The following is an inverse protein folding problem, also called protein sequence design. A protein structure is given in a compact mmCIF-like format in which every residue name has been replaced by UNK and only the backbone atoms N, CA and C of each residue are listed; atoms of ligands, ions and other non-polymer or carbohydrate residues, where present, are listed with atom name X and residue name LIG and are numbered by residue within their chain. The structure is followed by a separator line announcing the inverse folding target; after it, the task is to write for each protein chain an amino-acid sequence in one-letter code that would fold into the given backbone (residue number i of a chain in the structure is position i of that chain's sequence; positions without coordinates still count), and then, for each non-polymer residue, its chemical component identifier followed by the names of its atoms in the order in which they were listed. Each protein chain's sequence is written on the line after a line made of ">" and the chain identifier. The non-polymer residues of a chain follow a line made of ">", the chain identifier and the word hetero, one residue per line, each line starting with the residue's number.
data_IF_610900263237
#
_entry.id   IF_610900263237
#
_cell.length_a   1.000
_cell.length_b   1.000
_cell.length_c   1.000
_cell.angle_alpha   90.00
_cell.angle_beta   90.00
_cell.angle_gamma   90.00
#
_symmetry.space_group_name_H-M   'P 1'
#
loop_
_entity.id
_entity.type
_entity.pdbx_description
1 polymer ?
#
# COMPACT_ATOMS: atom_id res chain seq x y z
N UNK A 1 3.49 -19.45 -24.68
CA UNK A 1 2.49 -19.75 -23.04
C UNK A 1 3.79 -19.36 -22.23
N UNK A 2 3.67 -17.81 -21.89
CA UNK A 2 4.81 -17.10 -20.69
C UNK A 2 3.76 -18.18 -19.57
N UNK A 3 4.90 -18.12 -18.66
CA UNK A 3 3.85 -18.92 -17.51
C UNK A 3 4.34 -17.91 -16.42
N UNK A 4 3.45 -17.17 -16.64
CA UNK A 4 2.74 -15.96 -15.82
C UNK A 4 3.00 -16.97 -13.95
N UNK A 5 3.99 -16.08 -13.31
CA UNK A 5 3.82 -16.39 -11.74
C UNK A 5 2.91 -16.98 -11.22
N UNK A 6 3.04 -18.21 -11.13
CA UNK A 6 2.11 -18.95 -9.99
C UNK A 6 1.13 -17.38 -9.15
N UNK A 7 0.58 -17.53 -8.42
CA UNK A 7 -0.53 -16.57 -7.47
C UNK A 7 0.29 -16.79 -6.23
N UNK A 8 0.86 -17.85 -5.96
CA UNK A 8 1.72 -18.49 -4.69
C UNK A 8 3.19 -18.14 -4.59
N UNK A 9 3.41 -17.69 -5.67
CA UNK A 9 4.62 -17.16 -5.38
C UNK A 9 4.72 -15.62 -5.33
N UNK A 10 3.64 -14.58 -5.56
CA UNK A 10 3.62 -13.17 -5.11
C UNK A 10 3.03 -13.14 -3.97
N UNK A 11 2.17 -14.14 -3.53
CA UNK A 11 1.95 -14.14 -1.78
C UNK A 11 3.46 -14.24 -1.24
N UNK A 12 3.91 -15.37 -1.60
CA UNK A 12 5.68 -15.49 -0.92
C UNK A 12 6.42 -14.31 -0.93
N UNK A 13 6.87 -13.75 -1.89
CA UNK A 13 7.28 -12.20 -2.04
C UNK A 13 6.84 -11.12 -1.35
N UNK A 14 5.67 -10.84 -1.25
CA UNK A 14 4.89 -10.04 -0.09
C UNK A 14 5.20 -10.46 1.16
N UNK A 15 4.99 -11.77 0.92
CA UNK A 15 5.28 -12.56 2.84
C UNK A 15 6.95 -12.22 3.58
N UNK A 16 7.78 -12.28 2.00
CA UNK A 16 8.86 -12.31 2.42
C UNK A 16 9.79 -10.78 2.57
N UNK A 17 8.94 -10.10 1.43
CA UNK A 17 9.23 -8.12 1.77
C UNK A 17 8.70 -7.82 3.03
N UNK A 18 7.66 -8.09 3.62
CA UNK A 18 7.06 -7.64 4.90
C UNK A 18 7.42 -8.16 5.86
N UNK A 19 8.22 -9.67 5.78
CA UNK A 19 9.05 -10.29 7.06
C UNK A 19 10.72 -9.76 6.85
N UNK A 20 11.44 -9.73 5.99
CA UNK A 20 12.65 -8.46 5.36
C UNK A 20 12.92 -7.68 6.01
N UNK A 21 11.81 -6.77 6.03
CA UNK A 21 11.66 -5.27 6.59
C UNK A 21 11.21 -5.29 7.79
N UNK A 22 10.37 -5.71 8.30
CA UNK A 22 9.76 -6.20 9.75
C UNK A 22 11.50 -6.65 10.76
N UNK A 23 12.14 -7.35 9.87
CA UNK A 23 13.37 -7.71 10.91
C UNK A 23 14.58 -6.79 10.48
N UNK A 24 14.63 -6.16 8.97
CA UNK A 24 15.74 -4.89 8.94
C UNK A 24 15.31 -3.71 10.04
N UNK A 25 13.89 -3.15 10.48
CA UNK A 25 13.41 -2.46 11.14
C UNK A 25 13.94 -2.65 12.65
N UNK A 26 13.73 -4.36 12.96
CA UNK A 26 14.00 -4.53 14.48
C UNK A 26 15.86 -4.34 14.76
N UNK A 27 16.41 -5.07 13.35
CA UNK A 27 17.93 -4.72 13.54
C UNK A 27 18.43 -3.48 13.63
N UNK A 28 17.97 -2.79 12.85
CA UNK A 28 18.41 -0.91 12.30
C UNK A 28 17.90 0.04 12.99
N UNK A 29 16.84 -0.09 14.29
CA UNK A 29 16.10 0.92 14.97
C UNK A 29 16.95 1.82 15.48
N UNK A 30 18.18 1.63 15.29
CA UNK A 30 19.13 2.88 15.89
C UNK A 30 19.73 3.53 15.12
N UNK A 31 19.64 3.29 13.83
CA UNK A 31 19.91 4.08 12.68
C UNK A 31 18.81 4.74 11.58
N UNK A 32 17.88 4.33 11.86
CA UNK A 32 16.70 4.78 11.04
C UNK A 32 16.05 5.97 12.04
N UNK A 33 15.68 6.70 10.86
CA UNK A 33 15.19 7.93 12.17
C UNK A 33 13.54 7.98 12.55
N UNK A 34 13.46 7.86 13.28
CA UNK A 34 11.81 7.78 14.20
C UNK A 34 10.64 8.15 13.63
N UNK A 35 10.79 8.87 12.17
CA UNK A 35 10.09 9.66 11.37
C UNK A 35 9.62 8.76 9.98
N UNK A 36 10.80 7.62 9.36
CA UNK A 36 11.07 7.02 8.51
C UNK A 36 10.10 5.57 9.01
N UNK A 37 8.87 5.59 8.48
CA UNK A 37 8.21 4.53 9.18
C UNK A 37 8.26 3.18 7.52
N UNK A 38 8.90 2.02 7.91
CA UNK A 38 8.52 1.29 7.12
C UNK A 38 8.04 0.59 5.95
N UNK A 39 6.56 1.42 6.18
CA UNK A 39 5.30 1.44 5.73
C UNK A 39 5.68 2.46 4.28
N UNK A 40 6.37 3.29 4.81
CA UNK A 40 6.71 3.93 3.33
C UNK A 40 7.43 3.62 2.18
N UNK A 41 8.23 2.52 2.41
CA UNK A 41 8.99 1.55 1.67
C UNK A 41 8.31 0.40 0.99
N UNK A 42 7.09 0.06 1.70
CA UNK A 42 6.65 -1.57 1.43
C UNK A 42 5.21 -0.31 0.61
N UNK A 43 5.02 0.71 0.34
CA UNK A 43 3.71 1.41 -0.80
C UNK A 43 4.32 0.93 -2.15
N UNK A 44 5.33 1.10 -2.43
CA UNK A 44 5.75 1.43 -3.57
C UNK A 44 5.93 -0.10 -4.11
N UNK A 45 6.23 -1.19 -3.00
CA UNK A 45 5.91 -2.55 -3.20
C UNK A 45 4.96 -3.06 -3.50
N UNK A 46 3.88 -2.84 -2.51
CA UNK A 46 2.69 -3.13 -2.96
C UNK A 46 1.80 -2.72 -3.79
N UNK A 47 1.79 -1.90 -4.60
CA UNK A 47 1.70 -1.21 -5.50
C UNK A 47 1.72 -1.93 -6.73
N UNK A 48 3.23 -2.07 -6.91
CA UNK A 48 3.71 -3.31 -8.08
C UNK A 48 3.08 -4.41 -7.98
N UNK A 49 2.79 -5.00 -6.66
CA UNK A 49 2.22 -6.72 -6.64
C UNK A 49 0.78 -6.20 -6.79
N UNK A 50 -0.07 -5.17 -6.65
CA UNK A 50 -1.54 -5.00 -6.98
C UNK A 50 -1.63 -4.90 -8.54
N UNK A 51 -0.28 -4.12 -9.28
CA UNK A 51 -0.18 -3.91 -10.92
C UNK A 51 -0.50 -5.47 -11.45
N UNK A 52 0.99 -6.31 -10.89
CA UNK A 52 0.80 -7.69 -11.60
C UNK A 52 -0.10 -8.47 -11.15
N UNK A 53 -0.47 -8.44 -10.33
CA UNK A 53 -1.99 -9.19 -9.91
C UNK A 53 -3.21 -9.11 -10.52
N UNK A 54 -3.30 -7.94 -11.03
CA UNK A 54 -4.33 -6.92 -11.43
C UNK A 54 -4.46 -7.59 -12.70
N UNK A 55 -3.72 -7.43 -13.75
CA UNK A 55 -2.91 -7.85 -14.63
C UNK A 55 -3.04 -9.12 -15.19
N UNK A 56 -3.11 -10.22 -14.15
CA UNK A 56 -3.05 -11.35 -13.95
C UNK A 56 -4.58 -11.89 -14.12
N UNK A 57 -5.29 -11.42 -12.74
CA UNK A 57 -6.66 -11.85 -12.56
C UNK A 57 -7.45 -10.72 -14.02
N UNK A 58 -7.48 -9.68 -14.46
CA UNK A 58 -8.53 -9.09 -15.20
C UNK A 58 -7.19 -8.63 -16.60
N UNK A 59 -6.70 -8.92 -17.28
CA UNK A 59 -5.79 -8.79 -17.96
C UNK A 59 -5.38 -7.10 -18.47
N UNK A 60 -5.92 -6.12 -17.10
CA UNK A 60 -5.76 -4.90 -17.74
C UNK A 60 -5.25 -4.04 -15.76
N UNK A 61 -4.26 -3.26 -15.81
CA UNK A 61 -3.95 -2.38 -14.43
C UNK A 61 -5.18 -2.05 -13.79
N UNK A 62 -5.18 -2.25 -12.59
CA UNK A 62 -6.25 -1.67 -11.19
C UNK A 62 -5.20 -0.32 -11.13
N UNK A 63 -4.32 -0.20 -10.93
CA UNK A 63 -3.76 0.64 -10.62
C UNK A 63 -3.78 2.19 -10.89
N UNK A 64 -4.28 2.46 -11.71
CA UNK A 64 -4.78 3.90 -11.83
C UNK A 64 -6.16 4.15 -11.46
N UNK A 65 -6.96 3.53 -11.02
CA UNK A 65 -8.59 3.48 -10.59
C UNK A 65 -7.80 3.37 -8.84
N UNK A 66 -6.99 2.57 -8.63
CA UNK A 66 -6.61 2.86 -7.12
C UNK A 66 -5.84 4.03 -6.74
N UNK A 67 -5.25 4.84 -8.19
CA UNK A 67 -4.54 5.92 -7.56
C UNK A 67 -5.63 6.93 -7.17
N UNK A 68 -6.81 6.93 -8.38
CA UNK A 68 -7.84 8.10 -8.30
C UNK A 68 -8.50 7.80 -7.15
N UNK A 69 -8.82 6.56 -6.36
CA UNK A 69 -9.27 6.55 -5.25
C UNK A 69 -8.31 6.48 -4.20
N UNK A 70 -7.29 6.33 -4.29
CA UNK A 70 -5.96 7.13 -3.06
C UNK A 70 -6.03 8.41 -2.89
N UNK A 71 -6.39 9.50 -4.26
CA UNK A 71 -6.22 10.27 -4.39
C UNK A 71 -7.35 11.13 -3.84
N UNK A 72 -8.74 10.71 -3.65
CA UNK A 72 -10.31 10.68 -3.10
C UNK A 72 -10.20 10.87 -1.69
N UNK A 73 -9.32 9.40 -1.30
CA UNK A 73 -9.34 9.38 -0.02
C UNK A 73 -8.40 10.72 0.84
N UNK A 74 -7.39 11.56 0.08
CA UNK A 74 -6.62 12.81 0.30
C UNK A 74 -7.73 13.92 0.80
N UNK A 75 -8.75 14.29 -0.64
CA UNK A 75 -9.47 14.98 -0.21
C UNK A 75 -10.58 15.16 0.72
N UNK A 76 -11.31 13.64 1.09
CA UNK A 76 -12.17 13.46 2.09
C UNK A 76 -11.48 13.68 2.93
N UNK A 77 -10.16 13.52 3.33
CA UNK A 77 -9.44 13.63 4.50
C UNK A 77 -8.93 15.47 5.33
N UNK A 78 -8.83 16.18 3.70
CA UNK A 78 -8.85 17.27 4.11
C UNK A 78 -9.96 18.06 4.37
N UNK A 79 -10.89 17.59 3.63
CA UNK A 79 -12.67 18.20 4.20
C UNK A 79 -13.06 18.05 5.49
N UNK A 80 -12.74 16.26 6.20
CA UNK A 80 -12.77 15.99 7.19
C UNK A 80 -11.95 16.50 8.19
N UNK A 81 -10.59 17.12 7.92
CA UNK A 81 -10.11 17.45 8.82
C UNK A 81 -10.11 19.04 8.94
N UNK A 82 -10.40 19.97 7.87
CA UNK A 82 -10.95 21.01 8.01
C UNK A 82 -12.55 21.44 8.66
N UNK A 83 -13.48 20.58 8.69
CA UNK A 83 -14.63 20.51 9.51
C UNK A 83 -14.31 20.69 11.39
N UNK A 84 -13.09 19.56 11.67
CA UNK A 84 -12.80 19.55 12.82
C UNK A 84 -11.81 19.92 13.20
N UNK A 85 -10.65 20.53 12.92
CA UNK A 85 -9.47 21.44 13.26
C UNK A 85 -8.91 22.69 12.53
N UNK A 86 -9.18 23.44 13.28
CA UNK A 86 -9.24 24.66 13.18
C UNK A 86 -7.84 25.41 13.18
N UNK A 87 -6.93 24.73 13.30
CA UNK A 87 -5.31 24.77 13.30
C UNK A 87 -4.63 23.82 12.33
N UNK A 88 -4.58 24.19 11.48
CA UNK A 88 -4.31 23.76 10.07
C UNK A 88 -3.19 23.85 9.71
N UNK A 89 -2.14 22.95 10.17
CA UNK A 89 -0.80 22.38 9.56
C UNK A 89 -0.27 21.70 8.65
N UNK A 90 0.09 22.20 7.37
CA UNK A 90 0.15 21.49 6.15
C UNK A 90 0.94 20.01 5.92
N UNK A 91 1.93 20.61 6.79
CA UNK A 91 3.31 18.93 7.46
C UNK A 91 2.40 18.37 7.70
N UNK A 92 1.86 18.02 9.46
CA UNK A 92 0.66 17.26 10.04
C UNK A 92 -0.22 16.58 9.03
N UNK A 93 -0.80 17.27 8.29
CA UNK A 93 -1.37 16.58 7.05
C UNK A 93 -1.09 16.08 6.49
N UNK A 94 0.12 16.14 5.62
CA UNK A 94 0.89 15.18 4.89
C UNK A 94 1.14 13.81 5.59
N UNK A 95 1.40 14.19 6.99
CA UNK A 95 2.45 12.44 7.28
C UNK A 95 1.18 12.03 7.81
N UNK A 96 -0.17 11.85 8.22
CA UNK A 96 -1.18 11.46 8.64
C UNK A 96 -1.87 11.03 7.56
N UNK A 97 -2.01 11.56 6.27
CA UNK A 97 -2.80 11.18 5.07
C UNK A 97 -1.85 9.46 4.70
N UNK A 98 -0.82 10.30 4.41
CA UNK A 98 0.68 9.42 4.09
C UNK A 98 0.61 7.98 5.15
N UNK A 99 0.51 8.02 6.31
CA UNK A 99 0.09 7.31 7.59
C UNK A 99 -0.90 6.16 7.02
N UNK A 100 -2.20 6.56 6.49
CA UNK A 100 -3.52 6.01 5.64
C UNK A 100 -3.11 5.81 4.60
N UNK A 101 -2.63 6.00 4.03
CA UNK A 101 -2.23 5.35 2.70
C UNK A 101 -1.59 3.84 3.03
N UNK A 102 -0.63 4.10 3.90
CA UNK A 102 0.13 2.49 4.91
C UNK A 102 -0.63 1.41 5.08
N UNK A 103 -2.04 1.66 4.94
CA UNK A 103 -3.01 0.60 5.78
C UNK A 103 -3.71 0.48 4.07
N UNK A 104 -3.93 1.45 3.84
CA UNK A 104 -5.19 1.59 2.64
C UNK A 104 -4.18 0.75 1.44
N UNK A 105 -3.06 0.55 0.92
CA UNK A 105 -2.52 -0.21 0.25
C UNK A 105 -2.54 -1.52 0.34
N UNK A 106 -2.01 -2.03 1.82
CA UNK A 106 -2.10 -3.39 2.12
C UNK A 106 -3.71 -3.97 1.86
N UNK A 107 -4.64 -3.44 2.54
CA UNK A 107 -6.36 -3.76 2.32
C UNK A 107 -6.97 -4.03 1.07
N UNK A 108 -6.35 -2.83 0.22
CA UNK A 108 -7.03 -2.97 -0.99
C UNK A 108 -6.05 -4.34 -2.01
N UNK A 109 -4.55 -4.34 -1.87
CA UNK A 109 -4.13 -5.90 -2.33
C UNK A 109 -4.87 -6.63 -1.13
N UNK A 110 -5.12 -7.14 0.09
CA UNK A 110 -5.73 -8.36 0.82
C UNK A 110 -7.17 -8.77 -0.46
N UNK A 111 -7.94 -7.48 -0.47
CA UNK A 111 -9.24 -7.28 -1.06
C UNK A 111 -8.74 -8.19 -3.00
N UNK A 112 -7.97 -8.04 -3.43
CA UNK A 112 -7.62 -8.25 -4.59
C UNK A 112 -7.09 -9.92 -4.52
N UNK A 113 -6.26 -10.15 -3.58
CA UNK A 113 -6.07 -11.35 -3.44
C UNK A 113 -7.34 -12.53 -3.21
N UNK A 114 -8.44 -12.12 -2.31
CA UNK A 114 -9.06 -12.86 -1.90
C UNK A 114 -10.41 -12.95 -3.45
N UNK A 115 -10.03 -11.90 -3.92
CA UNK A 115 -10.96 -11.83 -5.62
C UNK A 115 -10.27 -12.75 -6.14
N UNK A 116 -8.84 -12.96 -6.65
CA UNK A 116 -8.35 -13.83 -7.13
C UNK A 116 -8.29 -15.40 -6.31
N UNK A 117 -8.57 -15.43 -5.48
CA UNK A 117 -8.59 -17.07 -4.94
C UNK A 117 -10.03 -17.26 -5.18
N UNK A 118 -10.95 -16.32 -5.29
CA UNK A 118 -12.23 -16.86 -5.59
C UNK A 118 -12.63 -17.23 -7.29
N UNK A 119 -12.13 -16.66 -8.01
CA UNK A 119 -11.66 -16.21 -9.26
C UNK A 119 -11.14 -17.27 -10.20
N UNK A 120 -9.99 -17.81 -9.72
CA UNK A 120 -8.61 -18.68 -9.97
C UNK A 120 -9.24 -20.09 -9.63
#
# INVERSE_FOLDING_TARGET
>A
MAVLMPWSVMLLITVVVFTALFVARRTFYRYVPRNLQIADILAPFVLLNIHMLSYQIFGWSFVPYLLIAWLLLAIAYVIFRGFWQQNFTYQSYLVAYWRMSDIFFPVVYVILLVFGLILG
#
